data_IF_164328739229
#
_entry.id   IF_164328739229
#
_cell.length_a   1.000
_cell.length_b   1.000
_cell.length_c   1.000
_cell.angle_alpha   90.00
_cell.angle_beta   90.00
_cell.angle_gamma   90.00
#
_symmetry.space_group_name_H-M   'P 1'
#
loop_
_entity.id
_entity.type
_entity.pdbx_description
1 polymer ?
#
# COMPACT_ATOMS: atom_id res chain seq x y z
N UNK A 1 29.21 -9.08 -13.69
CA UNK A 1 27.57 -10.36 -13.60
C UNK A 1 27.09 -9.83 -12.21
N UNK A 2 25.68 -8.78 -12.86
CA UNK A 2 25.20 -8.46 -11.48
C UNK A 2 23.83 -9.18 -11.29
N UNK A 3 23.78 -10.41 -10.62
CA UNK A 3 23.06 -11.28 -10.38
C UNK A 3 21.60 -10.30 -9.70
N UNK A 4 20.74 -10.93 -10.75
CA UNK A 4 19.38 -10.06 -10.05
C UNK A 4 18.59 -11.45 -9.25
N UNK A 5 18.75 -11.29 -8.12
CA UNK A 5 18.34 -12.21 -6.77
C UNK A 5 16.89 -12.56 -7.18
N UNK A 6 16.49 -13.52 -7.27
CA UNK A 6 15.06 -13.86 -7.56
C UNK A 6 14.32 -12.77 -6.03
N UNK A 7 13.02 -12.37 -6.39
CA UNK A 7 12.31 -11.76 -5.92
C UNK A 7 11.67 -13.22 -4.99
N UNK A 8 12.21 -12.89 -3.63
CA UNK A 8 11.17 -13.90 -2.55
C UNK A 8 10.39 -14.24 -2.24
N UNK A 9 9.60 -15.37 -2.94
CA UNK A 9 8.41 -15.81 -2.66
C UNK A 9 7.65 -14.60 -1.11
N UNK A 10 6.46 -14.41 -1.27
CA UNK A 10 6.03 -13.58 -0.82
C UNK A 10 6.38 -12.10 -0.35
N UNK A 11 7.07 -11.67 -1.42
CA UNK A 11 7.39 -10.02 -1.28
C UNK A 11 6.84 -9.45 -2.80
N UNK A 12 6.20 -8.24 -2.09
CA UNK A 12 5.84 -7.44 -3.19
C UNK A 12 5.93 -6.01 -3.11
N UNK A 13 6.06 -5.24 -4.14
CA UNK A 13 6.93 -3.74 -4.39
C UNK A 13 5.63 -2.92 -4.54
N UNK A 14 5.42 -1.78 -4.18
CA UNK A 14 4.17 -0.62 -4.61
C UNK A 14 5.65 0.82 -4.99
N UNK A 15 5.38 0.94 -5.95
CA UNK A 15 6.43 2.69 -6.30
C UNK A 15 5.22 3.65 -5.64
N UNK A 16 6.11 4.95 -5.18
CA UNK A 16 5.90 5.74 -4.99
C UNK A 16 5.53 6.88 -5.70
N UNK A 17 4.22 7.19 -5.71
CA UNK A 17 4.09 8.15 -6.57
C UNK A 17 4.81 9.59 -6.63
N UNK A 18 5.62 9.61 -5.56
CA UNK A 18 6.66 11.04 -5.21
C UNK A 18 7.56 10.61 -6.19
N UNK A 19 8.07 9.54 -6.92
CA UNK A 19 9.11 9.04 -7.95
C UNK A 19 10.60 9.05 -6.87
N UNK A 20 11.70 9.32 -7.79
CA UNK A 20 12.69 9.51 -7.26
C UNK A 20 13.44 7.88 -6.60
N UNK A 21 13.34 6.96 -7.04
CA UNK A 21 13.12 5.58 -6.19
C UNK A 21 12.57 5.06 -5.28
N UNK A 22 11.52 6.00 -4.70
CA UNK A 22 10.74 5.62 -3.40
C UNK A 22 9.71 4.00 -4.04
N UNK A 23 9.79 3.61 -2.78
CA UNK A 23 8.77 2.27 -3.06
C UNK A 23 8.74 2.10 -1.41
N UNK A 24 7.44 1.26 -1.59
CA UNK A 24 6.99 0.54 -0.52
C UNK A 24 6.94 -1.12 -0.74
N UNK A 25 7.78 -1.69 0.15
CA UNK A 25 8.03 -3.63 -0.19
C UNK A 25 7.33 -3.99 0.77
N UNK A 26 6.38 -4.51 0.99
CA UNK A 26 5.74 -5.70 1.68
C UNK A 26 5.95 -6.74 1.63
N UNK A 27 6.73 -7.77 2.61
CA UNK A 27 7.02 -9.11 2.94
C UNK A 27 6.62 -9.76 4.26
N UNK A 28 6.13 -11.11 3.86
CA UNK A 28 5.50 -12.10 4.63
C UNK A 28 6.53 -12.79 5.93
N UNK A 29 6.75 -13.13 7.57
CA UNK A 29 7.77 -13.91 7.66
C UNK A 29 6.13 -14.93 8.69
N UNK A 30 6.13 -15.74 8.20
CA UNK A 30 5.16 -16.72 8.85
C UNK A 30 5.64 -17.10 9.90
N UNK A 31 7.20 -17.74 10.02
CA UNK A 31 7.39 -18.12 11.42
C UNK A 31 7.11 -16.95 12.59
N UNK A 32 6.97 -15.37 11.79
CA UNK A 32 7.01 -14.85 13.18
C UNK A 32 5.57 -14.43 13.21
N UNK A 33 4.68 -14.92 12.58
CA UNK A 33 3.15 -14.00 12.62
C UNK A 33 2.96 -12.71 12.12
N UNK A 34 4.07 -12.23 11.62
CA UNK A 34 4.15 -10.46 10.95
C UNK A 34 4.35 -9.95 9.40
N UNK A 35 3.68 -9.37 8.87
CA UNK A 35 3.90 -8.80 7.42
C UNK A 35 4.72 -7.70 7.98
N UNK A 36 6.01 -7.22 7.40
CA UNK A 36 7.20 -5.63 7.28
C UNK A 36 6.58 -5.18 6.35
N UNK A 37 6.35 -4.01 6.70
CA UNK A 37 6.14 -2.75 5.53
C UNK A 37 6.87 -2.06 5.62
N UNK A 38 7.89 -1.87 4.66
CA UNK A 38 9.19 -1.10 4.44
C UNK A 38 9.10 -0.13 3.92
N UNK A 39 9.76 0.77 3.83
CA UNK A 39 10.02 2.00 2.62
C UNK A 39 11.40 2.02 2.16
N UNK A 40 11.41 2.53 1.18
CA UNK A 40 12.80 2.07 0.54
C UNK A 40 13.13 3.73 -0.70
N UNK A 41 14.31 4.00 -0.71
CA UNK A 41 15.15 4.58 -1.87
C UNK A 41 16.11 4.27 -2.16
N UNK A 42 16.06 3.98 -3.64
CA UNK A 42 16.70 2.87 -4.37
C UNK A 42 16.79 1.54 -3.63
N UNK A 43 18.50 1.65 -3.23
CA UNK A 43 18.80 0.48 -2.44
C UNK A 43 18.77 0.36 -1.14
N UNK A 44 18.20 1.38 0.21
CA UNK A 44 18.33 1.93 1.51
C UNK A 44 16.99 1.60 1.65
N UNK A 45 16.90 0.68 2.63
CA UNK A 45 15.51 0.73 3.43
C UNK A 45 15.72 1.98 4.79
N UNK A 46 15.04 3.04 4.12
CA UNK A 46 14.71 3.92 4.93
C UNK A 46 13.88 4.36 6.13
N UNK A 47 12.78 3.26 5.88
CA UNK A 47 11.89 2.75 7.22
C UNK A 47 11.28 1.60 7.38
N UNK A 48 10.98 0.90 8.34
CA UNK A 48 9.99 -0.52 8.70
C UNK A 48 9.25 -0.55 9.50
N UNK A 49 8.66 -1.00 9.18
CA UNK A 49 6.95 -1.43 10.41
C UNK A 49 6.71 -2.90 10.54
N UNK A 50 6.67 -3.18 11.06
CA UNK A 50 6.18 -4.77 11.40
C UNK A 50 4.69 -4.78 12.15
N UNK A 51 3.55 -5.25 11.16
CA UNK A 51 2.33 -5.44 11.50
C UNK A 51 1.97 -6.79 11.70
N UNK A 52 0.92 -7.19 13.19
CA UNK A 52 0.91 -8.39 13.51
C UNK A 52 -0.18 -8.72 12.06
N UNK A 53 -0.27 -10.26 11.90
CA UNK A 53 -1.27 -10.87 11.04
C UNK A 53 -2.60 -11.33 11.27
N UNK A 54 -3.02 -10.61 12.68
CA UNK A 54 -3.92 -10.72 13.34
C UNK A 54 -4.64 -9.18 12.49
N UNK A 55 -3.82 -8.63 12.53
CA UNK A 55 -4.13 -7.13 12.06
C UNK A 55 -4.06 -6.77 10.92
N UNK A 56 -3.90 -7.57 9.93
CA UNK A 56 -3.76 -7.60 8.26
C UNK A 56 -5.30 -7.39 8.15
N UNK A 57 -6.56 -7.63 8.39
CA UNK A 57 -7.53 -7.85 8.13
C UNK A 57 -8.45 -6.75 8.12
N UNK A 58 -7.60 -5.96 9.27
CA UNK A 58 -7.96 -4.29 9.64
C UNK A 58 -7.64 -3.13 9.03
N UNK A 59 -6.20 -3.55 8.21
CA UNK A 59 -5.67 -2.98 7.48
C UNK A 59 -6.54 -3.06 5.85
N UNK A 60 -6.36 -4.21 5.51
CA UNK A 60 -6.92 -4.10 4.38
C UNK A 60 -8.70 -3.51 3.99
N UNK A 61 -9.43 -3.64 5.39
CA UNK A 61 -10.57 -3.14 5.45
C UNK A 61 -10.59 -1.42 5.53
N UNK A 62 -9.35 -0.75 6.09
CA UNK A 62 -9.02 0.56 6.03
C UNK A 62 -8.98 0.88 4.38
N UNK A 63 -7.54 0.34 4.01
CA UNK A 63 -6.97 0.13 2.66
C UNK A 63 -8.77 0.43 1.72
N UNK A 64 -9.63 -0.35 2.03
CA UNK A 64 -10.83 -0.82 1.17
C UNK A 64 -12.12 0.07 1.13
N UNK A 65 -12.53 0.86 2.52
CA UNK A 65 -13.04 1.44 2.57
C UNK A 65 -12.87 2.96 2.27
N UNK A 66 -11.28 2.90 2.21
CA UNK A 66 -11.03 4.37 1.60
C UNK A 66 -10.92 4.33 0.05
N UNK A 67 -10.86 3.53 -0.71
CA UNK A 67 -11.03 2.99 -1.96
C UNK A 67 -12.53 3.51 -2.54
N UNK A 68 -13.49 2.61 -1.49
CA UNK A 68 -14.62 2.77 -1.55
C UNK A 68 -15.70 4.27 -1.53
N UNK A 69 -14.90 5.07 -0.73
CA UNK A 69 -15.39 6.49 -0.31
C UNK A 69 -14.95 7.51 -1.62
N UNK A 70 -13.73 7.01 -2.21
CA UNK A 70 -13.13 7.64 -3.18
C UNK A 70 -13.77 7.38 -4.77
N UNK A 71 -14.26 6.36 -5.17
CA UNK A 71 -15.16 6.09 -6.05
C UNK A 71 -16.91 6.55 -5.86
N UNK A 72 -16.82 6.45 -4.33
CA UNK A 72 -18.48 7.79 -4.44
C UNK A 72 -18.46 8.90 -4.92
N UNK A 73 -16.78 9.33 -4.64
CA UNK A 73 -17.09 11.05 -4.50
C UNK A 73 -16.47 11.24 -6.01
N UNK A 74 -16.38 10.08 -7.07
CA UNK A 74 -16.14 10.21 -8.32
C UNK A 74 -17.06 10.16 -9.06
N UNK A 75 -18.32 9.28 -8.89
CA UNK A 75 -19.68 8.91 -9.49
C UNK A 75 -20.86 10.06 -8.87
N UNK A 76 -20.56 10.96 -7.84
CA UNK A 76 -21.31 11.84 -7.73
C UNK A 76 -21.45 12.77 -8.65
N UNK A 77 -22.31 12.73 -9.79
CA UNK A 77 -22.48 14.31 -10.71
C UNK A 77 -22.39 15.34 -10.19
N UNK A 78 -21.58 16.53 -10.96
CA UNK A 78 -21.60 17.32 -10.52
C UNK A 78 -22.86 18.34 -10.21
N UNK A 79 -23.82 17.69 -9.98
CA UNK A 79 -25.52 18.01 -10.55
C UNK A 79 -26.66 18.72 -9.76
N UNK A 80 -26.12 18.69 -8.69
CA UNK A 80 -27.13 19.02 -7.12
C UNK A 80 -26.93 20.26 -7.02
N UNK A 81 -25.96 21.63 -7.39
CA UNK A 81 -26.23 23.01 -7.13
C UNK A 81 -27.28 23.83 -7.88
N UNK A 82 -27.98 23.52 -8.55
CA UNK A 82 -29.45 23.95 -9.13
C UNK A 82 -30.52 23.01 -9.30
N UNK A 83 -31.53 23.48 -8.15
CA UNK A 83 -33.15 24.17 -8.15
C UNK A 83 -33.32 24.29 -6.78
N UNK A 84 -33.22 25.51 -5.97
CA UNK A 84 -34.16 26.16 -5.18
C UNK A 84 -35.12 27.26 -6.19
N UNK A 85 -35.89 27.46 -6.81
CA UNK A 85 -36.71 28.64 -7.20
C UNK A 85 -37.82 28.54 -6.53
#
# INVERSE_FOLDING_TARGET
MSAVSPVPEGVEYFLDTRGDARALRVSWHHEADVVVLSMWRGRECVSSFRLSIDEVPELIAVLRDGLDRSYDAVSRPAGDAATTR
#
